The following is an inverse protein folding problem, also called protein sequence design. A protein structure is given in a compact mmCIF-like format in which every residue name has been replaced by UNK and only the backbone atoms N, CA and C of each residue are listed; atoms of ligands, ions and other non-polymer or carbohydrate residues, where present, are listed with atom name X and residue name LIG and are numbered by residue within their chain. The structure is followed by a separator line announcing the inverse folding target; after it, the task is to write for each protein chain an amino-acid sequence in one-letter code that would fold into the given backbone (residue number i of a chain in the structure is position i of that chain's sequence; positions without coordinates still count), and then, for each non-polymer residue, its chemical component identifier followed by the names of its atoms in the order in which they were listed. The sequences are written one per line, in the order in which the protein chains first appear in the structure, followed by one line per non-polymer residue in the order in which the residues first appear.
data_IF_731151129981
#
_entry.id   IF_731151129981
#
_cell.length_a   1.000
_cell.length_b   1.000
_cell.length_c   1.000
_cell.angle_alpha   90.00
_cell.angle_beta   90.00
_cell.angle_gamma   90.00
#
_symmetry.space_group_name_H-M   'P 1'
#
loop_
_entity.id
_entity.type
_entity.pdbx_description
1 polymer ?
#
# COMPACT_ATOMS: atom_id res chain seq x y z
N UNK A 1 30.59 37.07 2.39
CA UNK A 1 31.24 36.19 3.15
C UNK A 1 29.67 36.21 4.80
N UNK A 2 28.67 35.09 3.89
CA UNK A 2 27.52 35.70 4.90
C UNK A 2 27.22 34.16 5.89
N UNK A 3 26.86 34.59 6.47
CA UNK A 3 26.96 33.28 7.69
C UNK A 3 25.79 32.71 7.56
N UNK A 4 25.81 31.32 7.67
CA UNK A 4 24.75 30.00 7.55
C UNK A 4 24.03 30.08 8.55
N UNK A 5 22.13 29.65 7.77
CA UNK A 5 20.99 30.10 8.31
C UNK A 5 20.84 28.49 9.42
N UNK A 6 20.97 28.19 10.34
CA UNK A 6 20.30 26.99 11.21
C UNK A 6 18.95 26.73 11.26
N UNK A 7 18.26 25.62 10.64
CA UNK A 7 17.28 25.21 10.60
C UNK A 7 16.64 25.38 12.21
N UNK A 8 15.66 26.13 12.14
CA UNK A 8 14.56 26.10 13.75
C UNK A 8 13.20 25.24 13.15
N UNK A 9 13.22 24.17 13.59
CA UNK A 9 11.90 23.55 13.61
C UNK A 9 10.84 24.05 14.64
N UNK A 10 9.85 24.23 14.34
CA UNK A 10 8.66 24.81 14.98
C UNK A 10 8.12 24.31 16.20
N UNK A 11 8.11 24.31 17.59
CA UNK A 11 7.53 23.37 18.40
C UNK A 11 6.27 22.74 18.39
N UNK A 12 6.25 21.28 18.79
CA UNK A 12 5.14 20.55 18.83
C UNK A 12 4.14 21.64 19.20
N UNK A 13 2.51 21.52 18.49
CA UNK A 13 1.55 21.93 19.05
C UNK A 13 0.77 20.71 20.02
N UNK A 14 0.44 21.01 20.84
CA UNK A 14 0.08 20.75 22.16
C UNK A 14 -0.94 19.28 21.40
N UNK A 15 -1.30 18.20 22.66
CA UNK A 15 -2.02 17.16 22.08
C UNK A 15 -3.38 18.02 22.42
N UNK A 16 -5.01 17.54 21.89
CA UNK A 16 -6.12 17.56 22.11
C UNK A 16 -6.46 15.82 22.79
N UNK A 17 -7.36 15.96 23.64
CA UNK A 17 -7.19 14.89 24.73
C UNK A 17 -6.97 13.76 25.16
N UNK A 18 -7.14 13.45 26.36
CA UNK A 18 -6.15 12.86 27.95
C UNK A 18 -5.21 11.67 27.63
N UNK A 19 -4.05 11.46 27.85
CA UNK A 19 -3.69 10.14 28.18
C UNK A 19 -4.17 9.92 29.22
N UNK A 20 -4.52 10.32 30.21
CA UNK A 20 -5.42 9.75 31.82
C UNK A 20 -6.64 8.95 31.03
N UNK A 21 -7.74 9.29 30.15
CA UNK A 21 -8.65 8.57 29.85
C UNK A 21 -7.80 7.09 29.27
N UNK A 22 -7.04 7.00 28.77
CA UNK A 22 -6.37 5.80 28.22
C UNK A 22 -5.74 5.04 29.13
N UNK A 23 -5.58 5.36 30.08
CA UNK A 23 -4.72 4.75 31.45
C UNK A 23 -5.79 4.34 32.03
N UNK A 24 -6.85 4.79 32.16
CA UNK A 24 -8.17 4.07 32.89
C UNK A 24 -8.46 3.21 32.06
N UNK A 25 -8.80 3.43 31.24
CA UNK A 25 -8.86 2.16 30.23
C UNK A 25 -7.77 0.29 30.48
N UNK A 26 -6.46 1.09 30.13
CA UNK A 26 -5.15 -0.03 30.26
C UNK A 26 -5.46 -0.85 31.83
N UNK A 27 -6.20 -0.26 32.81
CA UNK A 27 -5.83 -0.79 34.44
C UNK A 27 -7.23 -1.59 34.24
N UNK A 28 -8.21 -1.76 33.88
CA UNK A 28 -9.43 -2.95 33.55
C UNK A 28 -9.29 -4.01 33.04
N UNK A 29 -7.99 -3.92 32.15
CA UNK A 29 -7.82 -5.81 31.11
C UNK A 29 -5.98 -5.96 31.86
N UNK A 30 -5.67 -6.21 32.87
CA UNK A 30 -4.63 -6.53 33.31
C UNK A 30 -4.28 -8.39 33.80
N UNK A 31 -3.72 -8.08 32.91
CA UNK A 31 -2.53 -9.51 32.27
C UNK A 31 -3.26 -11.31 33.03
N UNK A 32 -1.88 -12.11 32.21
CA UNK A 32 -2.29 -13.38 32.53
C UNK A 32 -1.21 -13.84 31.91
N UNK A 33 -0.43 -15.06 32.22
CA UNK A 33 0.89 -15.17 32.79
C UNK A 33 1.77 -16.12 31.57
N UNK A 34 2.75 -16.61 31.29
CA UNK A 34 4.25 -16.33 30.22
C UNK A 34 3.85 -18.07 29.82
N UNK A 35 4.05 -18.12 28.36
CA UNK A 35 4.13 -19.51 27.79
C UNK A 35 5.31 -19.76 27.31
N UNK A 36 6.24 -20.37 28.00
CA UNK A 36 7.54 -21.34 27.68
C UNK A 36 7.15 -21.61 25.90
N UNK A 37 8.76 -21.47 25.35
CA UNK A 37 9.14 -21.91 24.08
C UNK A 37 9.24 -23.39 24.80
N UNK A 38 8.48 -24.33 23.31
CA UNK A 38 8.92 -25.66 22.72
C UNK A 38 8.88 -25.53 21.59
N UNK A 39 9.65 -26.30 20.60
CA UNK A 39 10.53 -26.63 19.50
C UNK A 39 9.73 -27.44 18.73
N UNK A 40 9.87 -27.67 17.19
CA UNK A 40 8.38 -28.00 16.25
C UNK A 40 7.83 -29.14 16.29
N UNK A 41 6.86 -29.58 16.80
CA UNK A 41 6.00 -30.77 16.23
C UNK A 41 5.57 -30.75 14.78
N UNK A 42 5.70 -31.47 14.12
CA UNK A 42 4.92 -31.92 12.37
C UNK A 42 3.94 -31.15 12.65
N UNK A 43 3.02 -30.50 12.07
CA UNK A 43 2.21 -29.72 11.78
C UNK A 43 0.90 -30.66 11.75
N UNK A 44 -0.10 -31.01 12.10
CA UNK A 44 -1.18 -31.52 11.81
C UNK A 44 -2.47 -30.60 10.57
N UNK A 45 -1.96 -30.97 9.70
CA UNK A 45 -2.56 -30.71 8.34
C UNK A 45 -4.24 -29.85 8.50
N UNK A 46 -4.58 -28.71 8.84
CA UNK A 46 -5.70 -28.08 9.76
C UNK A 46 -6.38 -28.13 8.57
N UNK A 47 -7.50 -28.53 8.29
CA UNK A 47 -8.76 -28.34 7.00
C UNK A 47 -9.53 -27.22 7.19
N UNK A 48 -9.47 -26.21 6.64
CA UNK A 48 -10.64 -25.12 6.74
C UNK A 48 -12.22 -25.39 7.14
N UNK A 49 -12.47 -24.73 8.41
CA UNK A 49 -14.09 -25.37 8.87
C UNK A 49 -15.38 -24.98 8.10
N UNK A 50 -14.73 -23.77 6.88
CA UNK A 50 -15.77 -23.41 6.22
C UNK A 50 -15.52 -23.39 4.35
N UNK A 51 -13.89 -24.01 4.13
CA UNK A 51 -14.34 -24.13 2.93
C UNK A 51 -13.66 -25.70 2.59
N UNK A 52 -13.26 -26.58 3.95
CA UNK A 52 -12.81 -27.33 3.71
C UNK A 52 -11.34 -27.59 2.87
N UNK A 53 -10.45 -26.34 2.49
CA UNK A 53 -9.28 -26.54 2.48
C UNK A 53 -8.46 -27.04 2.84
N UNK A 54 -6.96 -27.40 2.51
CA UNK A 54 -5.97 -27.87 3.43
C UNK A 54 -5.14 -26.52 4.03
N UNK A 55 -5.30 -26.38 5.03
CA UNK A 55 -4.29 -25.31 5.75
C UNK A 55 -2.90 -25.84 6.29
N UNK A 56 -1.99 -25.16 5.58
CA UNK A 56 -0.59 -25.45 5.80
C UNK A 56 0.26 -24.63 6.51
N UNK A 57 0.70 -24.59 7.17
CA UNK A 57 1.72 -23.63 8.50
C UNK A 57 0.77 -22.27 8.40
N UNK A 58 -0.86 -21.97 9.28
CA UNK A 58 -1.22 -20.43 9.19
C UNK A 58 -0.50 -19.75 9.90
N UNK A 59 -0.49 -18.54 8.90
CA UNK A 59 0.19 -17.12 10.06
C UNK A 59 -0.55 -17.21 11.55
N UNK A 60 0.07 -16.32 12.33
CA UNK A 60 -0.87 -15.89 13.37
C UNK A 60 -1.86 -15.22 12.79
N UNK A 61 -2.05 -13.99 11.68
CA UNK A 61 -3.59 -13.48 11.70
C UNK A 61 -4.37 -14.37 10.85
N UNK A 62 -4.02 -15.73 10.35
CA UNK A 62 -5.02 -16.97 9.84
C UNK A 62 -5.75 -17.36 11.41
N UNK A 63 -4.79 -17.65 12.23
CA UNK A 63 -4.89 -18.32 13.30
C UNK A 63 -5.91 -17.48 14.55
N UNK A 64 -5.76 -16.21 14.53
CA UNK A 64 -6.74 -15.42 14.90
C UNK A 64 -7.95 -15.14 14.44
N UNK A 65 -7.87 -15.20 13.24
CA UNK A 65 -9.40 -14.73 11.85
C UNK A 65 -10.03 -16.40 12.13
N UNK A 66 -9.54 -17.75 12.14
CA UNK A 66 -10.37 -18.93 12.49
C UNK A 66 -10.78 -18.88 13.40
N UNK A 67 -9.72 -18.11 14.89
CA UNK A 67 -10.39 -18.36 16.24
C UNK A 67 -11.83 -17.48 16.26
N UNK A 68 -11.66 -16.36 15.99
CA UNK A 68 -12.61 -15.24 16.08
C UNK A 68 -13.84 -16.40 14.98
N UNK A 69 -13.74 -16.27 14.01
CA UNK A 69 -15.47 -16.98 13.60
C UNK A 69 -15.40 -18.49 14.18
N UNK A 70 -14.86 -19.26 14.63
CA UNK A 70 -15.03 -20.36 15.27
C UNK A 70 -15.78 -20.04 16.74
N UNK A 71 -15.39 -19.40 17.37
CA UNK A 71 -16.10 -18.60 18.01
C UNK A 71 -17.68 -18.03 18.38
N UNK A 72 -17.61 -17.45 17.03
CA UNK A 72 -19.07 -16.90 16.62
C UNK A 72 -19.77 -18.19 16.39
N UNK A 73 -19.57 -19.51 15.74
CA UNK A 73 -20.13 -20.39 15.43
C UNK A 73 -20.67 -20.83 16.87
N UNK A 74 -19.60 -21.21 17.96
CA UNK A 74 -19.70 -21.63 19.09
C UNK A 74 -20.68 -21.31 20.10
N UNK A 75 -21.38 -20.03 20.12
CA UNK A 75 -21.75 -19.24 20.00
C UNK A 75 -23.21 -18.99 19.52
N UNK A 76 -23.20 -19.92 18.89
CA UNK A 76 -24.93 -19.57 18.14
C UNK A 76 -25.03 -18.85 17.02
N UNK A 77 -24.12 -17.82 16.41
CA UNK A 77 -24.22 -17.26 15.46
C UNK A 77 -24.22 -17.83 14.17
N UNK A 78 -25.54 -18.01 13.12
CA UNK A 78 -25.52 -17.97 11.49
C UNK A 78 -24.76 -17.37 10.81
N UNK A 79 -23.68 -17.75 10.36
CA UNK A 79 -22.59 -17.77 9.18
C UNK A 79 -23.00 -17.93 8.08
N UNK A 80 -22.73 -16.38 7.59
CA UNK A 80 -23.19 -16.76 5.95
C UNK A 80 -21.64 -17.02 5.23
N UNK A 81 -21.91 -17.37 3.86
CA UNK A 81 -20.46 -17.48 3.16
C UNK A 81 -19.52 -16.27 3.09
N UNK A 82 -20.15 -15.40 3.09
CA UNK A 82 -19.60 -14.07 3.16
C UNK A 82 -19.11 -13.24 4.51
N UNK A 83 -19.74 -13.60 5.56
CA UNK A 83 -18.85 -13.62 7.13
C UNK A 83 -17.79 -14.14 6.76
N UNK A 84 -17.57 -15.76 6.22
CA UNK A 84 -16.22 -16.30 6.38
C UNK A 84 -14.94 -16.04 4.99
N UNK A 85 -15.50 -15.30 3.99
CA UNK A 85 -14.72 -14.84 2.80
C UNK A 85 -13.31 -14.53 3.10
N UNK A 86 -13.53 -13.52 4.02
CA UNK A 86 -11.92 -13.20 3.91
C UNK A 86 -11.03 -14.30 4.44
N UNK A 87 -11.51 -14.68 5.59
CA UNK A 87 -10.60 -16.17 6.16
C UNK A 87 -10.18 -17.28 4.81
N UNK A 88 -11.05 -17.51 4.17
CA UNK A 88 -10.84 -18.00 2.91
C UNK A 88 -9.86 -17.67 2.00
N UNK A 89 -9.83 -16.17 1.80
CA UNK A 89 -9.24 -15.80 1.17
C UNK A 89 -7.46 -15.93 1.45
N UNK A 90 -7.59 -15.39 2.83
CA UNK A 90 -6.41 -15.30 3.64
C UNK A 90 -5.12 -16.76 3.50
N UNK A 91 -6.28 -17.78 3.85
CA UNK A 91 -5.84 -19.18 3.49
C UNK A 91 -5.30 -19.14 2.42
N UNK A 92 -5.93 -19.05 1.13
CA UNK A 92 -5.75 -19.52 -0.09
C UNK A 92 -4.22 -18.41 -0.42
N UNK A 93 -4.15 -17.16 -0.17
CA UNK A 93 -2.68 -16.14 -0.01
C UNK A 93 -2.33 -16.80 0.78
N UNK A 94 -2.34 -17.21 1.70
CA UNK A 94 -1.35 -18.22 2.35
C UNK A 94 -0.32 -19.17 1.52
N UNK A 95 -1.67 -19.83 1.09
CA UNK A 95 -0.94 -21.25 0.46
C UNK A 95 -0.41 -21.01 -1.12
N UNK A 96 -0.90 -19.91 -1.59
CA UNK A 96 -0.84 -20.13 -3.09
C UNK A 96 0.36 -19.12 -3.55
N UNK A 97 -0.46 -17.70 -2.80
CA UNK A 97 -0.22 -16.59 -3.78
C UNK A 97 1.58 -15.62 -2.95
N UNK A 98 1.20 -15.78 -1.58
CA UNK A 98 2.65 -15.08 -0.63
C UNK A 98 4.02 -15.97 -1.16
N UNK A 99 3.63 -17.69 -1.40
CA UNK A 99 4.91 -18.69 -1.55
C UNK A 99 5.29 -18.60 -3.50
N UNK A 100 4.76 -17.95 -3.97
CA UNK A 100 4.59 -17.72 -5.30
C UNK A 100 5.49 -16.17 -5.44
N UNK A 101 5.11 -15.09 -4.62
CA UNK A 101 5.67 -13.77 -4.73
C UNK A 101 7.43 -13.82 -3.92
N UNK A 102 7.40 -14.62 -3.05
CA UNK A 102 8.49 -14.89 -2.53
C UNK A 102 9.54 -16.11 -3.44
N UNK A 103 8.77 -16.94 -4.50
CA UNK A 103 9.50 -17.61 -5.43
C UNK A 103 10.14 -16.96 -6.53
N UNK A 104 9.73 -15.26 -6.77
CA UNK A 104 9.79 -14.70 -7.99
C UNK A 104 10.66 -13.16 -7.11
N UNK A 105 11.33 -13.53 -5.84
CA UNK A 105 12.13 -12.79 -5.35
C UNK A 105 11.79 -11.38 -4.90
N UNK A 106 9.69 -11.48 -4.57
CA UNK A 106 9.09 -9.98 -4.58
C UNK A 106 9.15 -9.78 -2.98
N UNK A 107 9.69 -8.55 -2.33
CA UNK A 107 9.76 -8.33 -1.11
C UNK A 107 9.09 -8.54 0.03
N UNK A 108 9.23 -9.51 0.81
CA UNK A 108 8.76 -10.33 1.88
C UNK A 108 7.87 -9.16 2.54
N UNK A 109 8.26 -8.06 3.25
CA UNK A 109 8.77 -6.64 3.97
C UNK A 109 9.03 -6.11 3.47
N UNK A 110 8.30 -4.86 3.65
CA UNK A 110 8.45 -3.30 3.28
C UNK A 110 8.30 -2.31 4.57
N UNK A 111 9.71 -1.57 4.81
CA UNK A 111 10.27 -0.88 5.86
C UNK A 111 9.01 0.60 5.37
N UNK A 112 8.11 0.51 5.13
CA UNK A 112 7.70 1.91 5.00
C UNK A 112 7.78 3.62 5.35
N UNK A 113 8.72 3.39 6.93
CA UNK A 113 9.37 4.95 7.23
C UNK A 113 10.57 4.58 6.34
N UNK A 114 11.07 3.69 6.14
CA UNK A 114 12.30 3.91 5.18
C UNK A 114 11.86 3.92 4.04
N UNK A 115 11.09 3.70 3.21
CA UNK A 115 10.68 4.11 1.75
C UNK A 115 10.13 5.45 1.89
N UNK A 116 9.81 6.23 2.61
CA UNK A 116 8.81 7.50 2.71
C UNK A 116 10.43 8.28 2.59
N UNK A 117 11.81 7.56 3.33
CA UNK A 117 12.82 9.03 3.19
C UNK A 117 13.63 8.58 1.75
N UNK A 118 13.46 7.37 1.45
CA UNK A 118 14.08 6.99 0.14
C UNK A 118 13.57 7.67 -0.87
N UNK A 119 12.38 8.03 -0.76
CA UNK A 119 11.76 8.47 -2.01
C UNK A 119 11.65 10.24 -1.90
N UNK A 120 11.85 10.96 -0.60
CA UNK A 120 11.43 12.00 -0.43
C UNK A 120 13.55 12.35 -0.53
N UNK A 121 14.58 11.65 -0.04
CA UNK A 121 15.68 11.73 -0.54
C UNK A 121 16.29 13.11 -1.11
N UNK A 122 17.00 13.79 -1.28
CA UNK A 122 17.77 14.80 -2.42
C UNK A 122 18.20 14.12 -3.46
N UNK A 123 19.12 13.53 -2.87
CA UNK A 123 20.12 12.19 -3.90
C UNK A 123 19.22 11.31 -4.78
N UNK A 124 18.13 11.31 -4.55
CA UNK A 124 16.78 10.40 -5.37
C UNK A 124 16.39 10.25 -6.40
N UNK A 125 16.68 9.84 -7.46
CA UNK A 125 16.33 9.61 -8.96
C UNK A 125 14.68 10.31 -9.39
N UNK A 126 13.81 9.18 -8.43
CA UNK A 126 12.58 9.25 -8.57
C UNK A 126 11.74 11.24 -8.82
N UNK A 127 11.84 11.90 -7.94
CA UNK A 127 11.44 13.19 -7.75
C UNK A 127 11.84 13.85 -9.35
N UNK A 128 13.28 13.75 -9.98
CA UNK A 128 13.39 14.43 -10.77
C UNK A 128 12.80 13.72 -12.35
N UNK A 129 12.69 12.37 -12.45
CA UNK A 129 12.12 11.85 -13.17
C UNK A 129 10.73 12.13 -13.40
N UNK A 130 10.06 12.01 -11.81
CA UNK A 130 8.71 12.51 -11.66
C UNK A 130 8.33 13.89 -12.65
N UNK A 131 9.32 15.28 -12.22
CA UNK A 131 8.94 16.62 -12.61
C UNK A 131 9.35 16.24 -14.76
N UNK A 132 10.09 15.13 -15.37
CA UNK A 132 10.23 15.09 -16.26
C UNK A 132 8.71 14.94 -16.79
N UNK A 133 8.33 13.65 -16.14
CA UNK A 133 6.92 13.20 -16.32
C UNK A 133 5.92 14.52 -16.39
N UNK A 134 6.09 15.49 -15.50
CA UNK A 134 5.29 16.25 -15.28
C UNK A 134 5.02 17.81 -16.81
N UNK A 135 6.66 17.59 -16.89
CA UNK A 135 6.72 18.40 -17.98
C UNK A 135 6.42 17.84 -19.64
N UNK A 136 7.07 16.49 -19.61
CA UNK A 136 6.35 16.05 -21.07
C UNK A 136 5.93 14.81 -20.71
N UNK A 137 4.34 14.98 -20.46
CA UNK A 137 3.09 13.23 -20.02
C UNK A 137 3.45 12.55 -21.23
N UNK A 138 3.46 12.94 -22.10
CA UNK A 138 3.48 12.44 -23.95
C UNK A 138 4.07 10.83 -23.82
N UNK A 139 5.33 10.93 -22.94
CA UNK A 139 6.70 9.99 -22.84
C UNK A 139 6.39 9.17 -22.22
N UNK A 140 5.32 8.95 -21.23
CA UNK A 140 4.31 8.15 -20.17
C UNK A 140 3.53 7.11 -20.93
N UNK A 141 3.77 5.99 -20.80
CA UNK A 141 3.23 4.89 -21.39
C UNK A 141 1.99 5.37 -20.53
N UNK A 142 1.75 5.25 -19.21
CA UNK A 142 0.75 5.68 -17.99
C UNK A 142 0.19 6.82 -18.89
N UNK A 143 0.42 8.06 -19.19
CA UNK A 143 -0.50 8.89 -19.47
C UNK A 143 -1.44 8.77 -20.78
N UNK A 144 -0.43 8.38 -21.55
CA UNK A 144 -0.96 7.78 -22.91
C UNK A 144 -2.09 6.43 -22.84
N UNK A 145 -2.18 5.93 -21.84
CA UNK A 145 -2.86 5.03 -21.69
C UNK A 145 -3.98 5.43 -20.61
N UNK A 146 -3.74 6.45 -19.89
CA UNK A 146 -4.95 6.66 -19.22
C UNK A 146 -5.84 8.13 -20.17
N UNK A 147 -4.72 8.89 -21.13
CA UNK A 147 -5.77 9.13 -21.86
C UNK A 147 -6.32 8.66 -23.43
N UNK A 148 -6.16 7.80 -23.56
CA UNK A 148 -6.65 6.58 -24.52
C UNK A 148 -8.32 5.84 -23.69
N UNK A 149 -7.75 5.73 -22.24
CA UNK A 149 -8.99 4.80 -21.65
C UNK A 149 -10.24 6.04 -21.78
N UNK A 150 -9.65 7.63 -21.57
CA UNK A 150 -10.72 8.15 -21.33
C UNK A 150 -11.55 8.94 -22.08
N UNK A 151 -10.73 9.25 -23.48
CA UNK A 151 -11.05 9.27 -24.98
C UNK A 151 -12.45 7.94 -24.99
N UNK A 152 -12.14 6.32 -24.86
CA UNK A 152 -12.72 4.98 -24.94
C UNK A 152 -14.65 5.42 -24.06
N UNK A 153 -13.68 5.88 -22.45
CA UNK A 153 -15.45 5.54 -21.62
C UNK A 153 -16.02 6.77 -21.10
N UNK A 154 -15.24 8.31 -21.39
CA UNK A 154 -15.76 9.39 -21.22
C UNK A 154 -15.37 9.83 -19.88
N UNK A 155 -15.98 10.84 -19.48
CA UNK A 155 -15.58 11.39 -18.05
C UNK A 155 -16.01 10.68 -16.51
N UNK A 156 -16.92 9.62 -16.70
CA UNK A 156 -17.48 9.20 -15.56
C UNK A 156 -17.09 8.05 -15.14
N UNK A 157 -16.88 7.41 -16.38
CA UNK A 157 -16.28 5.67 -16.03
C UNK A 157 -14.55 5.92 -15.35
N UNK A 158 -13.74 6.54 -15.87
CA UNK A 158 -12.37 6.82 -15.44
C UNK A 158 -12.15 7.44 -13.67
N UNK A 159 -12.85 7.71 -13.51
CA UNK A 159 -13.11 7.88 -11.86
C UNK A 159 -13.61 6.74 -10.89
N UNK A 160 -13.58 5.56 -11.72
CA UNK A 160 -14.51 4.20 -10.90
C UNK A 160 -13.18 3.14 -11.40
N UNK A 161 -11.98 3.53 -11.29
CA UNK A 161 -10.94 2.41 -11.43
C UNK A 161 -11.14 1.83 -9.97
N UNK A 162 -11.50 0.55 -9.77
CA UNK A 162 -11.89 -0.06 -8.87
C UNK A 162 -10.77 -0.02 -7.65
N UNK A 163 -11.49 0.00 -6.59
CA UNK A 163 -10.35 -0.40 -5.34
C UNK A 163 -9.58 -1.70 -5.55
N UNK A 164 -9.63 -2.39 -6.49
CA UNK A 164 -8.61 -3.69 -6.99
C UNK A 164 -8.00 -3.89 -7.94
N UNK A 165 -8.28 -2.23 -8.37
CA UNK A 165 -6.58 -1.90 -9.88
C UNK A 165 -5.69 -0.80 -9.21
N UNK A 166 -5.15 -0.69 -7.92
CA UNK A 166 -4.68 -0.11 -7.63
C UNK A 166 -3.06 -0.44 -7.78
N UNK A 167 -2.53 0.65 -8.79
CA UNK A 167 -1.23 0.18 -9.31
C UNK A 167 -0.06 -0.25 -8.69
N UNK A 168 -0.30 -0.38 -7.21
CA UNK A 168 1.19 -0.50 -6.01
C UNK A 168 1.86 -2.14 -6.15
N UNK A 169 1.24 -2.54 -6.71
CA UNK A 169 2.24 -4.24 -7.40
C UNK A 169 2.05 -4.71 -5.66
N UNK A 170 3.63 -5.14 -5.51
CA UNK A 170 3.47 -5.81 -4.40
C UNK A 170 4.00 -4.61 -2.79
N UNK A 171 3.73 -3.60 -3.20
CA UNK A 171 3.67 -2.86 -2.38
C UNK A 171 2.26 -2.32 -1.46
N UNK A 172 1.20 -3.13 -2.11
CA UNK A 172 -0.12 -3.01 -2.14
C UNK A 172 -0.72 -1.85 -1.25
N UNK A 173 -1.94 -1.96 -0.88
CA UNK A 173 -2.97 -0.88 -0.07
C UNK A 173 -2.01 0.17 0.60
N UNK A 174 -1.06 -0.33 1.51
CA UNK A 174 -0.46 0.58 2.39
C UNK A 174 0.61 1.25 1.73
N UNK A 175 1.00 0.69 0.50
CA UNK A 175 2.21 1.36 -0.50
C UNK A 175 1.83 2.38 -1.04
N UNK A 176 0.26 2.14 -1.73
CA UNK A 176 -0.67 3.32 -2.20
C UNK A 176 -1.05 4.57 -1.55
N UNK A 177 -1.48 4.57 0.05
CA UNK A 177 -1.51 5.49 0.81
C UNK A 177 -0.38 6.19 1.12
N UNK A 178 0.55 5.58 0.90
CA UNK A 178 1.85 6.31 1.31
C UNK A 178 2.34 7.12 -0.06
N UNK A 179 2.54 6.43 -0.78
CA UNK A 179 2.93 7.14 -2.10
C UNK A 179 2.32 8.08 -2.52
N UNK A 180 0.79 7.76 -2.39
CA UNK A 180 -0.10 8.73 -2.64
C UNK A 180 -0.29 10.04 -2.47
N UNK A 181 0.00 10.01 -0.60
CA UNK A 181 0.25 11.08 0.70
C UNK A 181 1.56 12.06 0.03
N UNK A 182 3.04 11.36 0.26
CA UNK A 182 4.05 11.95 -0.57
C UNK A 182 3.67 12.68 -2.00
N UNK A 183 3.22 11.83 -2.65
CA UNK A 183 2.96 12.57 -4.40
C UNK A 183 1.96 13.71 -4.04
N UNK A 184 1.13 14.36 -3.20
CA UNK A 184 0.01 15.17 -2.76
C UNK A 184 0.80 16.20 -2.28
N UNK A 185 1.60 15.58 -1.40
CA UNK A 185 2.14 16.70 -0.56
C UNK A 185 3.51 17.49 -1.44
N UNK A 186 4.08 16.40 -2.06
CA UNK A 186 5.26 17.54 -2.91
C UNK A 186 4.27 18.22 -4.04
N UNK A 187 3.20 17.56 -5.12
CA UNK A 187 2.82 18.26 -6.09
C UNK A 187 1.38 18.99 -6.03
N UNK A 188 0.83 19.15 -4.76
CA UNK A 188 -0.48 19.68 -4.64
C UNK A 188 -0.46 21.07 -2.85
N UNK A 189 0.53 20.01 -2.31
CA UNK A 189 0.17 21.11 -0.92
C UNK A 189 1.63 21.54 -0.81
N UNK A 190 2.75 21.68 -1.40
CA UNK A 190 4.01 22.61 -1.31
C UNK A 190 3.92 23.17 -1.80
N UNK A 191 4.32 24.96 -0.74
CA UNK A 191 4.70 25.76 -1.17
C UNK A 191 5.55 26.20 -1.65
N UNK A 192 6.76 25.73 -1.38
CA UNK A 192 8.15 25.68 -1.61
C UNK A 192 8.17 25.33 -3.32
N UNK A 193 7.61 24.25 -3.96
CA UNK A 193 7.39 23.81 -5.56
C UNK A 193 6.47 24.36 -6.10
N UNK A 194 6.12 25.88 -6.29
CA UNK A 194 4.98 26.04 -6.66
C UNK A 194 5.03 26.31 -8.34
N UNK A 195 6.42 25.59 -9.13
CA UNK A 195 6.42 25.99 -10.43
C UNK A 195 5.87 24.44 -11.05
N UNK A 196 5.55 23.39 -9.89
CA UNK A 196 5.55 22.15 -10.58
C UNK A 196 4.30 21.59 -9.62
N UNK A 197 3.47 22.60 -9.30
CA UNK A 197 2.03 22.54 -8.53
C UNK A 197 1.24 21.75 -9.46
N UNK A 198 0.27 20.92 -9.47
CA UNK A 198 -0.66 20.26 -10.55
C UNK A 198 -2.04 21.00 -10.35
N UNK A 199 -2.21 21.65 -9.54
CA UNK A 199 -3.43 22.69 -9.38
C UNK A 199 -3.56 23.71 -10.28
N UNK A 200 -2.27 24.11 -10.73
CA UNK A 200 -1.63 25.56 -11.60
C UNK A 200 -2.63 25.40 -12.85
N UNK A 201 -2.96 26.28 -13.65
CA UNK A 201 -3.79 25.99 -15.01
C UNK A 201 -2.58 25.94 -15.70
N UNK A 202 -1.45 26.58 -16.09
CA UNK A 202 -0.30 26.48 -16.88
C UNK A 202 0.02 25.27 -16.88
N UNK A 203 0.29 24.34 -15.34
CA UNK A 203 0.61 22.98 -15.66
C UNK A 203 -0.45 22.00 -15.88
N UNK A 204 -1.55 22.16 -15.91
CA UNK A 204 -2.76 21.82 -15.81
C UNK A 204 -2.66 21.29 -17.30
N UNK A 205 -2.66 22.51 -17.94
CA UNK A 205 -2.62 22.31 -19.59
C UNK A 205 -1.57 21.12 -20.17
N UNK A 206 -0.34 20.84 -19.35
CA UNK A 206 0.60 19.72 -19.87
C UNK A 206 -0.32 18.59 -20.21
N UNK A 207 -1.36 17.77 -19.30
CA UNK A 207 -1.17 16.48 -18.78
C UNK A 207 -3.20 16.69 -19.26
N UNK A 208 -3.63 17.76 -19.98
CA UNK A 208 -5.12 17.63 -20.43
C UNK A 208 -5.05 16.21 -21.20
N UNK A 209 -6.24 15.41 -21.62
CA UNK A 209 -7.34 16.16 -20.75
C UNK A 209 -7.85 15.49 -18.89
N UNK A 210 -6.73 15.04 -18.63
CA UNK A 210 -6.82 13.94 -17.19
C UNK A 210 -7.10 15.49 -16.50
N UNK A 211 -7.47 15.36 -14.93
CA UNK A 211 -7.36 16.36 -14.13
C UNK A 211 -6.52 15.95 -12.99
N UNK A 212 -5.96 16.75 -11.76
CA UNK A 212 -4.80 16.81 -11.09
C UNK A 212 -4.76 15.28 -10.38
N UNK A 213 -6.30 14.80 -9.95
CA UNK A 213 -5.93 13.70 -8.93
C UNK A 213 -5.90 12.42 -10.07
N UNK A 214 -6.52 12.69 -11.06
CA UNK A 214 -6.76 11.58 -12.55
C UNK A 214 -4.86 11.67 -12.94
N UNK A 215 -4.53 12.19 -12.83
CA UNK A 215 -2.86 12.26 -13.70
C UNK A 215 -1.72 12.17 -12.27
N UNK A 216 -2.54 12.63 -11.37
CA UNK A 216 -1.52 11.77 -10.31
C UNK A 216 -1.70 10.51 -9.50
N UNK A 217 -3.15 10.08 -10.09
CA UNK A 217 -3.42 8.21 -9.28
C UNK A 217 -2.89 7.23 -10.69
N UNK A 218 -3.11 7.49 -11.72
CA UNK A 218 -3.31 6.68 -13.16
C UNK A 218 -1.59 7.05 -13.59
N UNK A 219 -0.86 8.23 -13.44
CA UNK A 219 0.13 8.25 -14.16
C UNK A 219 1.19 8.66 -13.23
N UNK A 220 0.95 9.50 -12.19
CA UNK A 220 2.46 9.88 -10.94
C UNK A 220 3.00 8.43 -10.39
N UNK A 221 1.71 7.83 -9.75
CA UNK A 221 1.80 6.95 -8.79
C UNK A 221 2.37 5.83 -9.71
N UNK A 222 1.76 5.12 -10.51
CA UNK A 222 2.41 4.16 -11.27
C UNK A 222 3.76 4.03 -11.91
N UNK A 223 4.17 5.05 -12.35
CA UNK A 223 5.26 5.61 -12.54
C UNK A 223 6.74 5.43 -11.55
N UNK A 224 5.95 6.59 -10.41
CA UNK A 224 6.83 6.20 -9.38
C UNK A 224 6.72 4.38 -8.63
N UNK A 225 5.89 3.57 -8.68
CA UNK A 225 5.89 2.60 -8.65
C UNK A 225 7.08 0.82 -9.61
N UNK A 226 7.12 2.06 -10.57
CA UNK A 226 7.49 0.98 -11.78
C UNK A 226 9.65 1.52 -11.19
N UNK A 227 9.40 2.81 -11.10
CA UNK A 227 11.03 3.14 -10.51
C UNK A 227 11.59 2.84 -9.03
N UNK A 228 10.69 2.42 -8.25
CA UNK A 228 10.94 1.92 -6.90
C UNK A 228 11.14 -0.05 -7.02
N UNK A 229 10.33 0.04 -7.75
CA UNK A 229 10.65 -1.81 -8.27
C UNK A 229 11.35 -1.82 -8.68
N UNK A 230 12.14 -1.36 -10.30
CA UNK A 230 13.46 -1.18 -10.56
C UNK A 230 14.56 -1.16 -9.59
N UNK A 231 14.36 -0.05 -8.82
CA UNK A 231 15.47 -0.20 -7.56
C UNK A 231 15.34 -1.17 -6.58
N UNK A 232 14.84 -2.01 -6.28
CA UNK A 232 14.18 -2.93 -5.38
C UNK A 232 14.73 -4.20 -5.87
N UNK A 233 14.72 -4.91 -7.49
CA UNK A 233 14.72 -5.90 -8.11
C UNK A 233 16.27 -5.74 -8.72
N UNK A 234 17.40 -4.54 -8.41
CA UNK A 234 18.42 -4.72 -8.78
C UNK A 234 18.70 -3.83 -10.36
N UNK A 235 17.83 -2.93 -10.35
CA UNK A 235 18.27 -1.88 -11.82
C UNK A 235 17.25 -2.84 -12.91
N UNK A 236 16.26 -3.39 -12.48
CA UNK A 236 15.95 -4.42 -13.39
C UNK A 236 15.12 -2.97 -14.85
N UNK A 237 15.08 -3.53 -16.07
CA UNK A 237 14.68 -2.44 -17.02
C UNK A 237 13.08 -1.87 -16.78
N UNK A 238 12.79 -1.05 -17.26
CA UNK A 238 11.48 -0.16 -17.12
C UNK A 238 10.36 -1.12 -17.41
N UNK A 239 10.62 -1.79 -18.38
CA UNK A 239 9.50 -2.91 -18.98
C UNK A 239 9.02 -3.70 -18.08
N UNK A 240 10.06 -4.31 -17.68
CA UNK A 240 10.07 -5.41 -16.52
C UNK A 240 9.96 -5.17 -15.23
N UNK A 241 9.96 -3.66 -14.66
CA UNK A 241 9.09 -3.09 -14.01
C UNK A 241 7.56 -2.81 -13.61
N UNK A 242 7.08 -2.79 -14.87
CA UNK A 242 5.72 -2.56 -15.54
C UNK A 242 4.87 -4.27 -15.43
N UNK A 243 6.01 -5.29 -15.78
CA UNK A 243 5.11 -6.48 -15.69
C UNK A 243 5.32 -6.49 -14.01
N UNK A 244 5.79 -6.32 -13.38
CA UNK A 244 6.09 -6.89 -12.06
C UNK A 244 5.40 -6.27 -11.07
N UNK A 245 5.11 -4.77 -11.28
CA UNK A 245 3.68 -3.85 -10.83
C UNK A 245 2.49 -4.88 -10.91
N UNK A 246 2.02 -5.18 -12.70
CA UNK A 246 0.87 -5.75 -12.72
C UNK A 246 0.92 -7.22 -11.82
N UNK A 247 1.90 -8.29 -12.49
CA UNK A 247 2.06 -9.49 -11.30
C UNK A 247 1.95 -9.54 -9.92
N UNK A 248 2.36 -8.22 -9.39
CA UNK A 248 2.66 -8.71 -7.99
C UNK A 248 1.19 -7.88 -7.35
N UNK A 249 0.52 -7.43 -7.52
CA UNK A 249 -0.68 -6.39 -7.22
C UNK A 249 -1.58 -7.68 -6.10
N UNK A 250 -1.81 -9.08 -6.15
CA UNK A 250 -2.66 -9.62 -5.39
C UNK A 250 -1.58 -10.39 -4.33
N UNK A 251 -0.23 -10.00 -4.39
CA UNK A 251 0.70 -10.18 -3.37
C UNK A 251 0.50 -9.21 -2.51
N UNK A 252 0.64 -8.26 -3.06
CA UNK A 252 0.88 -6.59 -2.50
C UNK A 252 -0.56 -6.63 -1.13
N UNK A 253 -1.34 -7.11 -1.70
CA UNK A 253 -2.63 -7.44 -1.25
C UNK A 253 -2.53 -8.13 -0.02
N UNK A 254 -2.21 -9.31 -0.07
CA UNK A 254 -1.90 -10.83 0.80
C UNK A 254 -0.94 -10.41 1.92
N UNK A 255 -0.03 -9.56 1.32
CA UNK A 255 1.36 -9.36 2.79
C UNK A 255 0.90 -8.51 3.55
N UNK A 256 0.13 -7.50 3.20
CA UNK A 256 -0.20 -6.19 3.50
C UNK A 256 -2.17 -6.21 4.58
N UNK A 257 -1.99 -7.26 4.67
CA UNK A 257 -3.27 -7.22 5.65
C UNK A 257 -3.85 -6.97 6.54
N UNK A 258 -4.68 -6.01 6.45
CA UNK A 258 -5.31 -4.30 7.27
C UNK A 258 -5.18 -5.02 8.71
N UNK A 259 -4.27 -4.91 9.61
CA UNK A 259 -4.94 -5.41 10.98
C UNK A 259 -5.93 -4.41 11.22
N UNK A 260 -7.44 -5.75 11.48
CA UNK A 260 -8.53 -5.19 11.46
C UNK A 260 -8.79 -6.16 12.75
N UNK A 261 -9.35 -5.28 13.82
CA UNK A 261 -9.89 -5.63 15.11
C UNK A 261 -8.50 -5.87 16.29
N UNK A 262 -8.20 -4.71 16.97
CA UNK A 262 -8.18 -4.62 18.00
C UNK A 262 -9.76 -3.85 18.94
#
# INVERSE_FOLDING_TARGET
MTPGAQLILPKRARPSLSCAAFEELRAEFGHAPGAQDDAPSATPRQTCPFCHASIERPSRVLRDMLSFWEQRKKAGHVLRPTDTLAVCEQHRNERDVIPHGASRGWPMSIDFRQLRRRITSPDARYLRILHDCIEHPDHSVWFCTAKAQRAAQGRKLCDLNTFDERLCGYYGERGWELLHEILYAVYVQDPLLPTLDLTRDDVQRHFAPLNTSQFLDNVLLPELVCLLIQDDLGGVPYDEAMRVQRESQKFGMAIHVPRGVE
#
